data_IF_556470434866
#
_entry.id   IF_556470434866
#
_cell.length_a   1.000
_cell.length_b   1.000
_cell.length_c   1.000
_cell.angle_alpha   90.00
_cell.angle_beta   90.00
_cell.angle_gamma   90.00
#
_symmetry.space_group_name_H-M   'P 1'
#
loop_
_entity.id
_entity.type
_entity.pdbx_description
1 polymer ?
#
# COMPACT_ATOMS: atom_id res chain seq x y z
N UNK A 1 2.78 41.45 -70.79
CA UNK A 1 3.31 40.16 -70.46
C UNK A 1 4.46 40.82 -69.21
N UNK A 2 3.56 40.74 -67.96
CA UNK A 2 4.80 41.31 -66.76
C UNK A 2 4.21 39.90 -65.54
N UNK A 3 5.03 39.26 -65.07
CA UNK A 3 5.06 38.68 -64.16
C UNK A 3 4.21 38.72 -62.73
N UNK A 4 3.15 37.75 -62.02
CA UNK A 4 2.66 38.06 -61.03
C UNK A 4 3.87 37.76 -59.63
N UNK A 5 4.18 38.98 -58.68
CA UNK A 5 4.57 39.04 -57.44
C UNK A 5 4.10 38.16 -56.36
N UNK A 6 4.39 36.72 -56.12
CA UNK A 6 4.11 35.98 -54.87
C UNK A 6 4.70 36.40 -53.89
N UNK A 7 3.72 36.75 -52.98
CA UNK A 7 4.04 37.49 -51.45
C UNK A 7 4.43 36.15 -50.70
N UNK A 8 5.12 35.97 -50.37
CA UNK A 8 5.60 34.12 -49.51
C UNK A 8 5.33 35.20 -47.88
N UNK A 9 4.11 34.48 -47.27
CA UNK A 9 3.65 34.58 -46.09
C UNK A 9 4.49 33.61 -44.84
N UNK A 10 5.38 34.01 -44.55
CA UNK A 10 6.36 32.96 -44.18
C UNK A 10 5.92 32.83 -42.41
N UNK A 11 4.75 31.87 -42.38
CA UNK A 11 3.91 31.45 -41.16
C UNK A 11 5.23 31.35 -40.13
N UNK A 12 5.07 32.18 -39.29
CA UNK A 12 6.02 32.05 -37.86
C UNK A 12 5.07 30.92 -37.49
N UNK A 13 5.49 29.72 -37.06
CA UNK A 13 5.06 28.48 -36.30
C UNK A 13 5.80 28.73 -34.75
N UNK A 14 4.59 29.09 -34.17
CA UNK A 14 5.70 29.49 -32.62
C UNK A 14 5.06 27.73 -32.29
N UNK A 15 6.27 26.81 -32.42
CA UNK A 15 6.45 25.81 -32.09
C UNK A 15 5.84 25.72 -29.97
N UNK A 16 5.38 25.36 -29.91
CA UNK A 16 4.71 24.83 -28.95
C UNK A 16 6.72 24.47 -27.68
N UNK A 17 7.17 24.93 -27.17
CA UNK A 17 7.81 24.42 -26.10
C UNK A 17 7.30 22.95 -25.31
N UNK A 18 7.92 22.23 -25.76
CA UNK A 18 7.80 21.00 -25.13
C UNK A 18 8.47 20.86 -24.12
N UNK A 19 7.92 21.12 -22.86
CA UNK A 19 8.41 21.07 -21.39
C UNK A 19 9.03 19.97 -22.12
N UNK A 20 10.43 19.57 -21.15
CA UNK A 20 10.98 18.02 -21.12
C UNK A 20 10.09 17.74 -20.69
N UNK A 21 9.06 15.99 -20.31
CA UNK A 21 8.50 15.10 -19.95
C UNK A 21 9.37 15.20 -18.83
N UNK A 22 8.67 15.78 -17.13
CA UNK A 22 9.29 15.53 -16.37
C UNK A 22 9.46 13.67 -16.32
N UNK A 23 10.14 12.88 -16.02
CA UNK A 23 10.00 11.52 -15.75
C UNK A 23 8.61 11.22 -14.34
N UNK A 24 7.47 10.73 -14.11
CA UNK A 24 7.05 11.35 -13.46
C UNK A 24 7.53 9.50 -12.55
N UNK A 25 7.77 9.46 -11.64
CA UNK A 25 7.88 8.45 -11.12
C UNK A 25 7.30 8.50 -10.04
N UNK A 26 6.02 7.60 -10.49
CA UNK A 26 4.82 6.97 -10.20
C UNK A 26 4.54 6.71 -8.47
N UNK A 27 5.85 5.76 -7.79
CA UNK A 27 5.73 5.38 -6.88
C UNK A 27 6.55 6.02 -5.87
N UNK A 28 7.40 6.98 -6.71
CA UNK A 28 7.51 8.44 -5.71
C UNK A 28 6.46 9.02 -5.62
N UNK A 29 5.70 9.58 -6.23
CA UNK A 29 4.00 10.21 -6.33
C UNK A 29 3.37 9.77 -5.17
N UNK A 30 3.36 7.99 -5.57
CA UNK A 30 2.52 7.49 -4.63
C UNK A 30 2.92 7.63 -2.75
N UNK A 31 4.54 7.40 -2.76
CA UNK A 31 4.67 7.83 -1.20
C UNK A 31 4.26 9.48 -0.47
N UNK A 32 5.21 10.37 -1.75
CA UNK A 32 4.46 11.68 -1.25
C UNK A 32 3.37 11.79 -0.94
N UNK A 33 2.01 11.34 -1.76
CA UNK A 33 0.58 11.23 -1.16
C UNK A 33 0.51 10.53 0.23
N UNK A 34 1.35 8.94 0.57
CA UNK A 34 1.01 8.91 2.06
C UNK A 34 1.79 9.73 2.67
N UNK A 35 2.90 10.35 2.41
CA UNK A 35 3.55 11.24 3.42
C UNK A 35 2.48 12.31 4.15
N UNK A 36 1.86 13.09 3.10
CA UNK A 36 0.88 14.04 3.60
C UNK A 36 -0.28 13.61 4.44
N UNK A 37 -0.24 12.07 4.42
CA UNK A 37 -1.03 11.20 5.41
C UNK A 37 -0.93 11.14 6.68
N UNK A 38 0.57 10.86 6.94
CA UNK A 38 0.94 10.72 8.48
C UNK A 38 1.57 11.82 9.03
N UNK A 39 1.84 11.83 9.88
CA UNK A 39 2.12 12.63 10.90
C UNK A 39 3.06 11.77 11.67
N UNK A 40 4.39 12.70 11.66
CA UNK A 40 5.59 12.29 12.07
C UNK A 40 6.71 13.25 12.63
N UNK A 41 6.07 13.09 14.02
CA UNK A 41 7.05 13.63 15.11
C UNK A 41 8.27 13.24 15.40
N UNK A 42 8.74 12.54 14.97
CA UNK A 42 10.55 11.99 15.35
C UNK A 42 11.25 11.96 13.83
N UNK A 43 10.29 12.37 12.85
CA UNK A 43 11.07 12.98 11.55
C UNK A 43 12.10 12.27 10.95
N UNK A 44 11.29 10.62 11.08
CA UNK A 44 11.99 9.28 10.48
C UNK A 44 11.62 9.32 8.77
N UNK A 45 10.57 10.52 8.03
CA UNK A 45 10.32 10.47 6.92
C UNK A 45 10.94 11.81 6.31
N UNK A 46 12.56 12.24 6.81
CA UNK A 46 13.11 13.68 6.60
C UNK A 46 13.60 13.16 5.09
N UNK A 47 14.57 12.43 5.11
CA UNK A 47 14.61 11.85 3.67
C UNK A 47 13.89 11.64 2.32
N UNK A 48 12.64 12.10 2.64
CA UNK A 48 11.35 12.15 1.40
C UNK A 48 11.32 12.94 0.80
N UNK A 49 12.36 13.83 0.88
CA UNK A 49 12.30 14.97 -0.30
C UNK A 49 11.32 15.26 -1.28
N UNK A 50 10.22 15.75 -0.95
CA UNK A 50 9.31 16.40 -2.17
C UNK A 50 9.99 16.86 -3.77
N UNK A 51 11.57 17.50 -3.66
CA UNK A 51 12.44 17.94 -4.69
C UNK A 51 12.63 16.68 -5.71
N UNK A 52 12.75 15.16 -4.64
CA UNK A 52 13.65 14.38 -5.80
C UNK A 52 12.14 13.50 -5.98
N UNK A 53 13.06 13.37 -7.33
CA UNK A 53 11.52 12.01 -7.95
C UNK A 53 11.85 10.29 -7.70
N UNK A 54 13.39 10.20 -7.57
CA UNK A 54 13.71 8.59 -6.80
C UNK A 54 13.55 8.40 -5.63
N UNK A 55 12.40 7.40 -5.65
CA UNK A 55 12.74 7.20 -4.35
C UNK A 55 13.18 5.91 -3.52
N UNK A 56 14.16 5.80 -4.12
CA UNK A 56 15.01 4.65 -3.85
C UNK A 56 16.20 4.94 -3.15
N UNK A 57 16.65 6.55 -2.94
CA UNK A 57 17.76 7.07 -2.00
C UNK A 57 17.45 7.64 -0.88
N UNK A 58 15.50 7.35 -0.21
CA UNK A 58 14.97 7.33 0.56
C UNK A 58 15.54 6.63 1.58
N UNK A 59 15.40 6.75 3.01
CA UNK A 59 15.32 6.25 4.28
C UNK A 59 14.11 5.04 4.19
N UNK A 60 14.35 3.91 4.62
CA UNK A 60 12.82 3.06 4.59
C UNK A 60 12.33 2.62 3.67
N UNK A 61 12.77 3.37 2.15
CA UNK A 61 12.56 2.18 1.06
C UNK A 61 13.85 1.84 0.71
N UNK A 62 13.29 0.34 0.26
CA UNK A 62 13.91 -0.47 -0.59
C UNK A 62 13.64 -0.39 -1.74
N UNK A 63 14.70 -0.77 -2.74
CA UNK A 63 14.46 -0.84 -4.32
C UNK A 63 15.07 -1.92 -5.09
N UNK A 64 14.76 -2.56 -6.33
CA UNK A 64 15.54 -3.86 -6.66
C UNK A 64 16.12 -3.00 -7.87
N UNK A 65 17.04 -4.30 -8.91
CA UNK A 65 18.10 -3.77 -9.43
C UNK A 65 17.45 -2.67 -10.92
N UNK A 66 16.01 -2.54 -10.75
CA UNK A 66 15.23 -2.10 -11.66
C UNK A 66 14.87 -0.35 -11.39
N UNK A 67 15.55 -0.38 -10.05
CA UNK A 67 14.65 1.28 -9.44
C UNK A 67 12.83 0.97 -9.08
N UNK A 68 12.41 -0.27 -8.74
CA UNK A 68 11.15 -0.32 -8.21
C UNK A 68 11.14 -0.73 -6.95
N UNK A 69 10.35 -0.10 -6.28
CA UNK A 69 10.11 -0.04 -4.74
C UNK A 69 9.48 -1.51 -4.30
N UNK A 70 10.47 -2.22 -3.56
CA UNK A 70 9.92 -3.74 -2.94
C UNK A 70 9.58 -3.99 -1.59
N UNK A 71 10.22 -2.66 -0.85
CA UNK A 71 9.77 -2.85 0.33
C UNK A 71 9.68 -1.34 1.02
N UNK A 72 8.43 -1.12 1.70
CA UNK A 72 8.19 0.32 2.84
C UNK A 72 8.46 -0.36 4.06
N UNK A 73 9.59 -0.06 5.08
CA UNK A 73 9.47 -0.24 6.57
C UNK A 73 9.78 0.65 7.17
N UNK A 74 8.44 1.15 7.81
CA UNK A 74 8.23 2.30 8.78
C UNK A 74 8.01 1.20 10.52
N UNK A 75 8.34 0.53 10.14
CA UNK A 75 8.17 -0.67 11.63
C UNK A 75 8.69 0.02 12.82
N UNK A 76 8.26 0.43 13.70
CA UNK A 76 7.91 1.24 15.33
C UNK A 76 8.70 2.07 15.17
N UNK A 77 8.05 3.55 14.31
CA UNK A 77 8.76 4.70 13.84
C UNK A 77 7.77 5.82 14.42
N UNK A 78 6.60 5.56 15.44
CA UNK A 78 6.27 6.08 16.05
C UNK A 78 5.48 7.18 15.20
N UNK A 79 4.86 6.81 13.95
CA UNK A 79 4.03 7.83 13.12
C UNK A 79 2.42 6.99 13.42
N UNK A 80 1.63 8.24 12.79
CA UNK A 80 0.35 8.24 13.08
C UNK A 80 -0.41 8.82 11.79
N UNK A 81 -1.80 9.21 12.12
CA UNK A 81 -2.63 9.49 10.70
C UNK A 81 -3.21 8.30 10.27
N UNK A 82 -3.22 7.99 8.56
CA UNK A 82 -3.83 7.21 7.91
C UNK A 82 -3.22 6.64 6.45
N UNK A 83 -3.83 5.09 6.06
CA UNK A 83 -3.35 4.95 4.98
C UNK A 83 -4.59 5.43 3.77
N UNK A 84 -4.01 5.55 2.48
CA UNK A 84 -4.43 5.79 1.43
C UNK A 84 -4.04 4.99 0.17
N UNK A 85 -5.52 4.96 -0.77
CA UNK A 85 -5.23 4.40 -2.30
C UNK A 85 -4.40 4.38 -3.31
N UNK A 86 -3.04 5.53 -3.02
CA UNK A 86 -2.17 5.55 -3.43
C UNK A 86 -1.12 4.94 -3.19
N UNK A 87 -1.09 3.64 -2.44
CA UNK A 87 -0.17 2.89 -1.98
C UNK A 87 -0.13 1.53 -3.13
N UNK A 88 -1.40 1.49 -3.66
CA UNK A 88 -1.70 0.37 -4.82
C UNK A 88 -1.01 0.58 -5.63
N UNK A 89 -0.50 1.64 -6.17
CA UNK A 89 0.55 2.31 -7.19
C UNK A 89 1.52 1.50 -6.92
N UNK A 90 2.15 1.10 -5.88
CA UNK A 90 3.56 0.54 -5.65
C UNK A 90 3.73 -1.34 -6.25
N UNK A 91 3.29 -1.13 -7.52
CA UNK A 91 2.63 -2.06 -8.00
C UNK A 91 4.36 -3.79 -7.46
N UNK A 92 5.13 -3.41 -7.61
CA UNK A 92 6.48 -3.62 -7.17
C UNK A 92 6.84 -4.61 -5.80
N UNK A 93 5.95 -4.05 -5.00
CA UNK A 93 5.83 -4.33 -3.40
C UNK A 93 5.38 -5.30 -3.38
N UNK A 94 6.83 -6.02 -2.34
CA UNK A 94 6.61 -7.53 -1.67
C UNK A 94 6.41 -7.18 -0.12
N UNK A 95 7.08 -5.93 0.59
CA UNK A 95 6.72 -5.78 1.61
C UNK A 95 6.52 -4.92 1.76
N UNK A 96 5.53 -4.60 2.78
CA UNK A 96 4.60 -3.37 3.76
C UNK A 96 4.79 -3.52 5.23
N UNK A 97 5.68 -2.98 5.72
CA UNK A 97 6.05 -2.99 7.25
C UNK A 97 5.39 -1.49 7.96
N UNK A 98 4.41 -1.87 8.56
CA UNK A 98 4.14 -0.72 9.08
C UNK A 98 3.66 -1.03 10.93
N UNK A 99 4.03 -1.75 11.52
CA UNK A 99 4.35 -2.12 12.59
C UNK A 99 4.27 -1.70 13.64
N UNK A 100 3.71 -1.81 14.78
CA UNK A 100 3.67 -1.37 15.46
C UNK A 100 4.04 0.65 16.27
N UNK A 101 3.12 1.39 14.91
CA UNK A 101 2.88 3.14 15.20
C UNK A 101 1.26 3.03 16.16
N UNK A 102 0.95 4.23 15.29
CA UNK A 102 -0.17 4.86 16.00
C UNK A 102 -1.18 5.37 14.68
N UNK A 103 -1.13 4.43 13.56
CA UNK A 103 -2.04 4.35 12.34
C UNK A 103 -3.38 4.37 12.72
N UNK A 104 -4.27 4.82 12.25
CA UNK A 104 -5.96 4.87 12.68
C UNK A 104 -6.31 4.84 11.05
N UNK A 105 -7.75 4.72 11.34
CA UNK A 105 -8.78 4.47 9.93
C UNK A 105 -8.74 2.98 9.52
N UNK A 106 -9.53 3.09 8.08
CA UNK A 106 -9.63 1.74 7.33
C UNK A 106 -8.69 1.43 6.67
N UNK A 107 -8.43 0.18 6.37
CA UNK A 107 -7.51 -0.38 5.45
C UNK A 107 -7.84 -0.21 4.56
N UNK A 108 -7.09 0.54 3.58
CA UNK A 108 -7.25 0.29 1.92
C UNK A 108 -8.10 -0.74 1.22
N UNK A 109 -9.02 -1.20 0.77
CA UNK A 109 -9.15 -2.10 0.25
C UNK A 109 -8.34 -2.11 -1.19
N UNK A 110 -7.70 -1.38 -1.83
CA UNK A 110 -6.71 -0.72 -3.27
C UNK A 110 -5.65 -1.96 -2.60
N UNK A 111 -5.37 -1.90 -1.67
CA UNK A 111 -4.15 -2.67 -1.61
C UNK A 111 -4.13 -4.00 -1.79
N UNK A 112 -5.30 -4.84 -2.11
CA UNK A 112 -5.57 -5.68 -2.58
C UNK A 112 -5.25 -5.86 -4.16
N UNK A 113 -4.63 -5.36 -4.62
CA UNK A 113 -4.33 -4.89 -5.65
C UNK A 113 -2.33 -5.26 -5.93
N UNK A 114 -2.02 -5.15 -5.16
CA UNK A 114 -0.51 -5.27 -4.73
C UNK A 114 0.03 -7.00 -4.80
N UNK A 115 -0.26 -7.38 -6.44
CA UNK A 115 -0.08 -8.74 -6.49
C UNK A 115 1.36 -9.72 -6.09
N UNK A 116 2.20 -8.35 -6.04
CA UNK A 116 3.67 -9.12 -5.54
C UNK A 116 3.98 -9.19 -4.18
N UNK A 117 3.00 -8.50 -3.47
CA UNK A 117 2.88 -8.29 -1.88
C UNK A 117 3.07 -10.09 -1.32
N UNK A 118 3.93 -9.91 -0.41
CA UNK A 118 4.35 -11.31 -0.17
C UNK A 118 4.59 -11.15 1.56
N UNK A 119 4.53 -10.04 2.04
CA UNK A 119 4.11 -9.60 3.41
C UNK A 119 3.21 -8.25 3.93
N UNK A 120 2.43 -8.26 4.57
CA UNK A 120 1.55 -7.48 5.19
C UNK A 120 1.29 -7.52 6.74
N UNK A 121 2.21 -6.39 7.25
CA UNK A 121 2.74 -6.62 8.86
C UNK A 121 1.98 -5.13 9.34
N UNK A 122 0.72 -5.02 9.67
CA UNK A 122 0.31 -4.02 10.28
C UNK A 122 -0.15 -3.81 11.80
N UNK A 123 0.64 -5.00 11.98
CA UNK A 123 0.18 -5.02 13.66
C UNK A 123 0.24 -4.14 14.78
N UNK A 124 -0.36 -4.22 15.96
CA UNK A 124 -0.49 -3.05 16.81
C UNK A 124 -0.26 -1.77 16.12
N UNK A 125 -1.50 -1.50 15.93
CA UNK A 125 -1.62 -0.04 15.20
C UNK A 125 -3.20 -0.05 15.86
N UNK A 126 -4.15 1.48 15.22
CA UNK A 126 -5.31 1.87 15.70
C UNK A 126 -6.11 1.29 13.86
N UNK A 127 -6.13 0.51 13.52
CA UNK A 127 -6.35 0.15 12.03
C UNK A 127 -8.30 -0.13 12.49
N UNK A 128 -8.98 0.47 11.94
CA UNK A 128 -10.44 0.15 12.29
C UNK A 128 -11.51 -0.29 11.03
N UNK A 129 -12.46 -0.44 11.16
CA UNK A 129 -13.51 -1.41 10.15
C UNK A 129 -13.26 -2.70 9.61
N UNK A 130 -13.77 -3.16 9.25
CA UNK A 130 -13.47 -4.31 8.28
C UNK A 130 -12.19 -5.17 7.64
N UNK A 131 -11.52 -5.91 7.66
CA UNK A 131 -10.83 -6.92 6.76
C UNK A 131 -11.12 -6.77 5.56
N UNK A 132 -10.14 -6.15 4.31
CA UNK A 132 -10.64 -6.30 2.83
C UNK A 132 -11.04 -7.11 2.12
N UNK A 133 -11.95 -7.82 1.45
CA UNK A 133 -12.41 -8.81 0.96
C UNK A 133 -11.56 -8.81 -0.37
N UNK A 134 -11.08 -7.68 -0.98
CA UNK A 134 -10.03 -7.22 -1.97
C UNK A 134 -8.64 -8.19 -1.73
N UNK A 135 -8.34 -8.24 -0.47
CA UNK A 135 -6.90 -9.10 -0.02
C UNK A 135 -6.40 -10.47 -0.70
N UNK A 136 -8.01 -11.30 -1.06
CA UNK A 136 -7.70 -12.57 -1.74
C UNK A 136 -7.12 -12.50 -3.09
N UNK A 137 -6.88 -11.42 -3.46
CA UNK A 137 -6.33 -10.80 -4.79
C UNK A 137 -4.66 -10.61 -4.23
N UNK A 138 -4.39 -10.57 -3.32
CA UNK A 138 -2.61 -11.31 -3.00
C UNK A 138 -2.52 -12.12 -3.29
N UNK A 139 -2.30 -12.44 -4.65
CA UNK A 139 -1.80 -14.08 -4.59
C UNK A 139 -0.42 -15.00 -4.25
N UNK A 140 0.69 -14.12 -4.23
CA UNK A 140 2.17 -13.80 -3.54
C UNK A 140 1.66 -13.99 -1.73
N UNK A 141 0.67 -13.22 -1.29
CA UNK A 141 0.98 -13.39 0.18
C UNK A 141 1.60 -14.39 1.05
N UNK A 142 2.20 -14.21 2.06
CA UNK A 142 2.50 -15.42 2.67
C UNK A 142 2.39 -15.07 4.48
N UNK A 143 2.75 -13.70 4.43
CA UNK A 143 2.44 -13.34 5.75
C UNK A 143 1.37 -12.01 5.83
N UNK A 144 0.28 -12.25 6.73
CA UNK A 144 -0.90 -11.39 7.08
C UNK A 144 -0.95 -11.00 8.60
N UNK A 145 -0.23 -9.80 8.76
CA UNK A 145 -0.40 -9.69 10.42
C UNK A 145 -1.18 -8.46 10.28
N UNK A 146 -2.48 -8.76 11.17
CA UNK A 146 -3.06 -7.86 11.38
C UNK A 146 -3.52 -7.48 13.11
N UNK A 147 -2.88 -8.36 13.83
CA UNK A 147 -3.35 -8.38 15.19
C UNK A 147 -2.99 -7.33 15.97
N UNK A 148 -3.66 -7.04 17.27
CA UNK A 148 -3.43 -5.86 18.04
C UNK A 148 -3.70 -4.34 17.02
N UNK A 149 -5.02 -4.45 16.95
CA UNK A 149 -6.08 -3.56 15.93
C UNK A 149 -6.94 -3.23 16.34
N UNK A 150 -8.46 -2.48 15.91
CA UNK A 150 -9.45 -2.23 15.87
C UNK A 150 -10.47 -2.66 15.42
N UNK A 151 -10.00 -3.91 14.78
CA UNK A 151 -10.63 -4.51 13.58
C UNK A 151 -11.95 -4.82 14.01
N UNK A 152 -12.82 -4.43 13.19
CA UNK A 152 -14.18 -5.43 13.29
C UNK A 152 -14.71 -6.59 11.93
N UNK A 153 -16.17 -6.79 12.44
CA UNK A 153 -16.66 -7.77 11.67
C UNK A 153 -16.01 -9.10 11.25
N UNK A 154 -16.38 -9.63 10.19
CA UNK A 154 -15.89 -10.64 10.35
C UNK A 154 -14.70 -11.15 8.71
N UNK A 155 -13.93 -12.17 9.65
CA UNK A 155 -12.73 -12.65 8.45
C UNK A 155 -13.48 -13.34 7.29
N UNK A 156 -13.44 -12.53 6.10
CA UNK A 156 -13.66 -12.60 4.86
C UNK A 156 -13.50 -14.33 4.29
N UNK A 157 -14.77 -14.72 3.57
CA UNK A 157 -14.41 -16.29 3.00
C UNK A 157 -13.37 -16.13 1.42
N UNK A 158 -13.30 -15.03 1.26
CA UNK A 158 -12.20 -14.51 -0.23
C UNK A 158 -11.04 -15.09 0.31
N UNK A 159 -10.73 -14.79 1.32
CA UNK A 159 -9.11 -15.24 2.10
C UNK A 159 -8.74 -16.66 1.94
N UNK A 160 -9.70 -17.39 1.94
CA UNK A 160 -9.53 -18.87 1.26
C UNK A 160 -8.75 -18.72 0.04
N UNK A 161 -8.85 -18.00 -0.56
CA UNK A 161 -8.16 -17.92 -2.29
C UNK A 161 -6.85 -17.62 -2.15
N UNK A 162 -6.16 -17.39 -0.40
CA UNK A 162 -4.39 -17.13 -0.43
C UNK A 162 -3.64 -18.61 -0.22
N UNK A 163 -3.71 -18.87 -1.48
CA UNK A 163 -2.87 -20.50 -1.28
C UNK A 163 -1.79 -20.47 -0.64
N UNK A 164 -0.78 -19.19 -0.89
CA UNK A 164 0.35 -19.03 0.04
C UNK A 164 0.63 -18.58 0.86
N UNK A 165 -0.44 -18.58 2.01
CA UNK A 165 -0.58 -17.86 2.93
C UNK A 165 0.42 -18.53 3.66
N UNK A 166 1.22 -18.38 4.67
CA UNK A 166 1.97 -19.16 6.02
C UNK A 166 1.92 -18.41 7.55
N UNK A 167 1.32 -17.15 7.38
CA UNK A 167 0.93 -16.62 9.02
C UNK A 167 -0.23 -16.14 8.83
N UNK A 168 -1.08 -16.46 9.54
CA UNK A 168 -2.84 -15.35 9.45
C UNK A 168 -2.45 -15.22 10.79
N UNK A 169 -2.54 -13.58 11.43
CA UNK A 169 -2.56 -13.78 12.70
C UNK A 169 -3.57 -12.20 12.62
N UNK A 170 -4.97 -12.19 13.19
CA UNK A 170 -5.72 -10.90 13.70
C UNK A 170 -6.31 -10.98 14.74
N UNK A 171 -5.29 -11.90 15.70
CA UNK A 171 -5.83 -11.70 17.25
C UNK A 171 -5.58 -10.69 17.22
N UNK A 172 -6.39 -10.00 18.97
CA UNK A 172 -6.61 -9.35 19.49
C UNK A 172 -7.13 -7.69 18.68
N UNK A 173 -8.26 -8.00 18.42
CA UNK A 173 -9.14 -7.20 17.48
C UNK A 173 -10.78 -7.41 17.99
N UNK A 174 -11.85 -6.74 16.99
CA UNK A 174 -12.84 -6.78 17.74
C UNK A 174 -13.76 -7.59 16.60
N UNK A 175 -13.04 -8.78 15.74
CA UNK A 175 -13.14 -9.48 14.93
C UNK A 175 -14.90 -10.55 15.38
N UNK A 176 -16.23 -10.96 14.36
CA UNK A 176 -16.56 -11.77 14.97
C UNK A 176 -17.17 -12.40 13.78
N UNK A 177 -17.97 -13.47 13.60
CA UNK A 177 -18.23 -14.62 12.91
C UNK A 177 -17.92 -15.76 12.80
N UNK A 178 -17.63 -16.49 11.81
CA UNK A 178 -16.70 -17.63 11.67
C UNK A 178 -15.87 -17.47 11.26
N UNK A 179 -14.63 -18.70 11.75
CA UNK A 179 -13.07 -18.66 10.92
C UNK A 179 -13.29 -19.55 9.39
N UNK A 180 -13.47 -18.96 8.52
CA UNK A 180 -12.94 -20.06 6.79
C UNK A 180 -12.93 -21.47 7.52
N UNK A 181 -12.67 -22.22 7.26
CA UNK A 181 -12.40 -23.62 7.65
C UNK A 181 -11.63 -24.35 6.55
N UNK A 182 -11.70 -23.65 4.88
CA UNK A 182 -11.03 -24.38 3.42
C UNK A 182 -9.92 -23.21 3.03
N UNK A 183 -9.26 -24.59 2.48
CA UNK A 183 -7.80 -23.37 1.47
C UNK A 183 -6.92 -23.51 3.11
N UNK A 184 -6.27 -22.18 2.70
CA UNK A 184 -4.75 -21.83 3.96
C UNK A 184 -5.35 -22.28 5.26
N UNK A 185 -7.13 -21.82 5.75
CA UNK A 185 -7.60 -21.87 6.86
C UNK A 185 -7.32 -23.34 7.58
N UNK A 186 -7.82 -24.46 6.87
CA UNK A 186 -8.37 -26.01 6.74
C UNK A 186 -6.63 -26.28 7.47
N UNK A 187 -5.62 -25.67 7.19
CA UNK A 187 -4.57 -26.24 7.60
C UNK A 187 -4.21 -25.82 8.48
N UNK A 188 -4.26 -24.04 9.17
CA UNK A 188 -4.39 -23.60 9.90
C UNK A 188 -5.14 -24.81 11.34
N UNK A 189 -5.20 -25.51 11.40
CA UNK A 189 -5.76 -26.72 12.68
C UNK A 189 -5.45 -25.87 14.10
N UNK A 190 -6.49 -25.40 14.82
CA UNK A 190 -6.19 -25.18 16.20
C UNK A 190 -7.58 -25.53 16.90
N UNK A 191 -8.06 -25.95 17.49
CA UNK A 191 -8.98 -26.62 18.61
C UNK A 191 -8.82 -25.32 19.74
N UNK A 192 -9.82 -24.72 20.08
CA UNK A 192 -9.95 -23.22 20.38
C UNK A 192 -9.10 -21.94 19.90
N UNK A 193 -9.34 -21.44 19.13
CA UNK A 193 -9.61 -19.93 18.94
C UNK A 193 -11.13 -19.59 19.44
N UNK A 194 -11.46 -19.32 20.44
CA UNK A 194 -12.55 -18.83 21.11
C UNK A 194 -12.77 -17.36 20.96
N UNK A 195 -12.77 -16.56 19.54
CA UNK A 195 -13.49 -14.65 19.18
C UNK A 195 -14.31 -15.03 20.91
N UNK A 196 -13.54 -14.66 21.63
CA UNK A 196 -14.67 -14.14 22.87
C UNK A 196 -15.54 -12.71 22.12
N UNK A 197 -17.00 -13.16 21.50
CA UNK A 197 -17.69 -12.32 21.61
C UNK A 197 -18.52 -11.65 22.50
N UNK A 198 -17.75 -10.49 22.91
CA UNK A 198 -18.24 -9.53 23.80
C UNK A 198 -19.33 -9.27 22.32
N UNK A 199 -20.48 -9.82 22.35
CA UNK A 199 -21.60 -8.81 21.56
C UNK A 199 -21.57 -7.83 20.60
N UNK A 200 -21.92 -8.06 19.63
CA UNK A 200 -22.56 -7.24 18.79
C UNK A 200 -23.63 -6.70 19.57
#
# INVERSE_FOLDING_TARGET
MAPLSVISLSLCFLLPLLSPAISTNSEGNALHALRRRLSDPTNVLQSWDPTLVNPCTWFHITCDSNNHVIRLDLGNSNISGTLGPELAQLQHLQYLELYKNDISGEIPKELGNLKNLVGLDLYGNRFEGEIPKSFSGLKSLRFLRLNNNNLTGSIPRELTALSNLKVFDVSNNDLCGTIPVDGPFGMFSMPRYHFYCSLC
#
